data_IF_687735802263
#
_entry.id   IF_687735802263
#
_cell.length_a   1.000
_cell.length_b   1.000
_cell.length_c   1.000
_cell.angle_alpha   90.00
_cell.angle_beta   90.00
_cell.angle_gamma   90.00
#
_symmetry.space_group_name_H-M   'P 1'
#
loop_
_entity.id
_entity.type
_entity.pdbx_description
1 polymer ?
#
# COMPACT_ATOMS: atom_id res chain seq x y z
N UNK A 1 -4.75 -24.69 50.10
CA UNK A 1 -3.52 -23.63 49.04
C UNK A 1 -3.34 -25.10 48.02
N UNK A 2 -3.21 -24.63 47.04
CA UNK A 2 -3.55 -25.71 45.82
C UNK A 2 -1.97 -24.91 45.36
N UNK A 3 -0.99 -26.32 44.80
CA UNK A 3 0.29 -25.61 44.97
C UNK A 3 0.22 -25.82 43.21
N UNK A 4 1.57 -24.58 43.18
CA UNK A 4 1.44 -23.81 41.78
C UNK A 4 2.92 -24.72 41.37
N UNK A 5 2.94 -25.50 40.77
CA UNK A 5 3.92 -26.47 40.33
C UNK A 5 4.04 -27.56 39.22
N UNK A 6 3.10 -26.33 38.37
CA UNK A 6 2.87 -27.04 36.92
C UNK A 6 3.36 -26.53 35.80
N UNK A 7 4.56 -25.16 35.53
CA UNK A 7 4.88 -24.09 35.14
C UNK A 7 6.12 -24.20 34.86
N UNK A 8 6.77 -24.84 34.97
CA UNK A 8 8.71 -25.21 34.86
C UNK A 8 9.19 -25.83 33.68
N UNK A 9 10.22 -25.50 32.74
CA UNK A 9 11.00 -26.27 32.08
C UNK A 9 12.01 -25.90 32.53
N UNK A 10 12.80 -27.87 33.01
CA UNK A 10 13.88 -28.33 33.55
C UNK A 10 15.04 -28.14 32.47
N UNK A 11 16.25 -27.46 32.40
CA UNK A 11 17.19 -27.53 31.52
C UNK A 11 18.02 -28.01 32.65
N UNK A 12 18.77 -28.98 32.10
CA UNK A 12 19.94 -29.73 32.84
C UNK A 12 21.42 -29.25 32.05
N UNK A 13 22.00 -28.11 32.59
CA UNK A 13 23.85 -28.15 31.98
C UNK A 13 23.97 -29.25 32.32
N UNK A 14 25.24 -30.04 31.93
CA UNK A 14 25.83 -31.62 32.36
C UNK A 14 27.37 -30.95 33.19
N UNK A 15 28.07 -30.15 33.62
CA UNK A 15 28.95 -30.16 34.21
C UNK A 15 28.47 -29.29 35.94
N UNK A 16 27.22 -28.65 36.53
CA UNK A 16 27.19 -28.41 37.46
C UNK A 16 25.54 -28.63 38.16
N UNK A 17 25.84 -28.39 39.57
CA UNK A 17 24.14 -29.36 40.12
C UNK A 17 23.33 -27.73 40.22
N UNK A 18 23.39 -26.38 39.43
CA UNK A 18 22.21 -25.28 39.45
C UNK A 18 21.08 -25.56 38.66
N UNK A 19 20.01 -25.94 39.43
CA UNK A 19 18.74 -26.03 38.49
C UNK A 19 18.31 -24.44 38.23
N UNK A 20 18.14 -23.75 37.11
CA UNK A 20 17.80 -22.61 36.95
C UNK A 20 16.32 -22.68 36.35
N UNK A 21 15.52 -22.21 37.48
CA UNK A 21 13.67 -22.35 37.34
C UNK A 21 13.30 -21.39 36.43
N UNK A 22 13.23 -21.16 35.08
CA UNK A 22 13.35 -19.87 34.23
C UNK A 22 11.50 -19.97 34.51
N UNK A 23 10.92 -18.85 34.90
CA UNK A 23 9.30 -18.98 34.57
C UNK A 23 9.36 -18.30 33.37
N UNK A 24 8.23 -19.87 32.95
CA UNK A 24 7.00 -19.47 31.35
C UNK A 24 6.49 -18.37 31.14
N UNK A 25 6.67 -16.90 32.03
CA UNK A 25 5.71 -15.42 31.83
C UNK A 25 6.69 -14.87 31.45
N UNK A 26 7.72 -14.71 31.20
CA UNK A 26 8.67 -13.69 30.38
C UNK A 26 7.12 -12.51 29.28
N UNK A 27 6.49 -12.24 29.99
CA UNK A 27 5.97 -10.79 29.59
C UNK A 27 6.36 -10.67 28.27
N UNK A 28 5.14 -11.00 27.17
CA UNK A 28 5.53 -10.96 25.50
C UNK A 28 5.49 -9.50 25.75
N UNK A 29 6.85 -8.97 25.44
CA UNK A 29 7.06 -7.63 25.27
C UNK A 29 5.87 -7.08 24.35
N UNK A 30 5.03 -6.07 24.93
CA UNK A 30 4.42 -5.80 23.77
C UNK A 30 4.90 -5.41 22.87
N UNK A 31 5.12 -5.60 21.30
CA UNK A 31 5.48 -5.32 20.17
C UNK A 31 5.01 -3.47 19.91
N UNK A 32 5.81 -3.07 20.42
CA UNK A 32 6.15 -1.50 20.66
C UNK A 32 6.39 -1.41 18.87
N UNK A 33 5.46 -1.18 17.72
CA UNK A 33 5.39 -0.83 16.23
C UNK A 33 5.96 0.22 16.50
N UNK A 34 7.14 0.24 15.41
CA UNK A 34 7.85 1.57 14.59
C UNK A 34 7.21 2.29 14.60
N UNK A 35 7.31 3.87 15.21
CA UNK A 35 7.06 4.91 14.80
C UNK A 35 7.40 5.26 13.65
N UNK A 36 6.19 5.88 12.59
CA UNK A 36 6.72 6.24 11.07
C UNK A 36 7.38 7.36 10.98
N UNK A 37 8.60 6.94 9.84
CA UNK A 37 9.22 8.30 10.03
C UNK A 37 8.36 9.45 9.48
N UNK A 38 8.15 10.70 10.04
CA UNK A 38 7.22 11.86 9.55
C UNK A 38 7.81 12.17 7.80
N UNK A 39 9.08 12.23 7.28
CA UNK A 39 9.88 12.77 6.36
C UNK A 39 11.14 11.86 6.43
N UNK A 40 11.56 11.93 4.62
CA UNK A 40 12.42 11.55 4.13
C UNK A 40 14.05 12.25 4.59
N UNK A 41 13.20 13.85 4.07
CA UNK A 41 14.04 14.50 4.44
C UNK A 41 13.60 15.59 5.20
N UNK A 42 14.77 16.70 6.35
CA UNK A 42 14.09 17.54 6.88
C UNK A 42 14.45 19.43 5.83
N UNK A 43 14.33 18.99 4.43
CA UNK A 43 14.52 20.10 3.45
C UNK A 43 13.22 20.08 3.56
N UNK A 44 12.64 21.49 3.60
CA UNK A 44 11.43 22.65 3.28
C UNK A 44 10.31 22.65 2.21
N UNK A 45 12.25 22.40 1.24
CA UNK A 45 11.81 23.05 -0.21
C UNK A 45 11.48 22.05 -0.79
N UNK A 46 12.05 20.39 -0.50
CA UNK A 46 11.49 19.57 -1.38
C UNK A 46 10.03 18.76 -1.04
N UNK A 47 9.61 18.41 -1.67
CA UNK A 47 8.15 17.49 -1.73
C UNK A 47 8.28 16.33 -1.65
N UNK A 48 8.20 15.48 -0.82
CA UNK A 48 7.97 14.47 -1.24
C UNK A 48 6.91 13.37 -1.32
N UNK A 49 6.80 12.60 -2.42
CA UNK A 49 5.49 12.46 -2.73
C UNK A 49 5.80 10.15 -2.46
N UNK A 50 4.56 9.86 -1.51
CA UNK A 50 4.89 8.40 -1.28
C UNK A 50 4.10 7.72 -2.14
N UNK A 51 4.19 6.91 -2.21
CA UNK A 51 3.73 5.45 -3.66
C UNK A 51 3.66 4.23 -3.23
N UNK A 52 2.71 3.73 -3.19
CA UNK A 52 2.52 2.18 -2.79
C UNK A 52 1.25 1.75 -4.04
N UNK A 53 1.05 0.06 -4.02
CA UNK A 53 0.17 -0.33 -4.31
C UNK A 53 -0.88 -1.50 -4.10
N UNK A 54 -2.10 -1.76 -4.28
CA UNK A 54 -2.52 -2.43 -3.75
C UNK A 54 -3.22 -3.41 -4.98
N UNK A 55 -3.09 -5.02 -4.71
CA UNK A 55 -4.20 -5.80 -6.06
C UNK A 55 -2.87 -6.50 -6.66
N UNK A 56 -1.68 -6.63 -6.55
CA UNK A 56 -0.90 -6.94 -7.55
C UNK A 56 -0.98 -8.81 -7.54
N UNK A 57 -1.44 -9.54 -6.77
CA UNK A 57 -0.84 -10.66 -6.59
C UNK A 57 -2.54 -11.39 -6.43
N UNK A 58 -3.32 -10.37 -6.74
CA UNK A 58 -4.71 -11.46 -6.54
C UNK A 58 -5.43 -12.03 -8.08
N UNK A 59 -5.91 -13.28 -8.23
CA UNK A 59 -6.65 -13.35 -9.86
C UNK A 59 -7.09 -12.27 -10.44
N UNK A 60 -8.12 -11.61 -9.57
CA UNK A 60 -9.31 -10.63 -9.88
C UNK A 60 -8.95 -9.64 -9.94
N UNK A 61 -9.72 -9.17 -11.13
CA UNK A 61 -9.85 -7.07 -10.65
C UNK A 61 -8.91 -6.48 -11.03
N UNK A 62 -9.01 -5.35 -10.43
CA UNK A 62 -7.78 -3.83 -10.95
C UNK A 62 -6.40 -4.15 -9.82
N UNK A 63 -4.98 -3.79 -10.62
CA UNK A 63 -4.23 -3.43 -9.50
C UNK A 63 -4.57 -1.90 -8.95
N UNK A 64 -4.28 -1.32 -8.10
CA UNK A 64 -5.01 0.37 -7.78
C UNK A 64 -3.59 0.83 -7.52
N UNK A 65 -3.25 2.05 -7.66
CA UNK A 65 -1.66 2.91 -7.21
C UNK A 65 -2.22 4.06 -6.42
N UNK A 66 -1.40 4.76 -5.37
CA UNK A 66 -1.92 5.74 -5.10
C UNK A 66 -0.33 6.51 -4.66
N UNK A 67 -0.37 8.00 -5.16
CA UNK A 67 0.70 8.38 -4.66
C UNK A 67 0.30 10.02 -3.75
N UNK A 68 1.10 10.26 -2.53
CA UNK A 68 0.44 11.41 -1.83
C UNK A 68 1.61 12.40 -0.98
N UNK A 69 1.19 13.37 -1.73
CA UNK A 69 2.04 14.63 -0.65
C UNK A 69 1.75 15.32 0.36
N UNK A 70 2.11 15.13 1.71
CA UNK A 70 1.82 15.47 3.24
C UNK A 70 2.42 16.45 3.08
N UNK A 71 1.74 17.69 3.75
CA UNK A 71 2.16 18.85 4.69
C UNK A 71 3.53 18.47 5.76
N UNK A 72 4.52 19.57 5.37
CA UNK A 72 5.66 19.31 6.45
C UNK A 72 5.69 20.46 7.41
N UNK A 73 4.22 20.41 7.78
CA UNK A 73 3.86 20.96 9.03
C UNK A 73 3.38 20.27 10.11
N UNK A 74 2.78 20.87 11.09
CA UNK A 74 2.92 20.17 12.32
C UNK A 74 1.10 19.94 12.47
N UNK A 75 0.27 20.27 11.39
CA UNK A 75 -1.00 20.24 11.05
C UNK A 75 -2.01 18.95 10.76
N UNK A 76 -0.57 17.89 10.12
CA UNK A 76 -1.10 16.62 9.63
C UNK A 76 -0.84 15.40 11.26
N UNK A 77 -1.62 14.97 11.37
CA UNK A 77 -1.39 13.99 12.35
C UNK A 77 -0.71 12.91 11.77
N UNK A 78 0.27 12.76 11.84
CA UNK A 78 0.93 10.93 11.55
C UNK A 78 0.82 10.24 12.26
N UNK A 79 0.28 10.27 13.48
CA UNK A 79 -0.19 8.89 14.42
C UNK A 79 -1.32 8.29 13.94
N UNK A 80 -1.76 8.71 13.07
CA UNK A 80 -3.24 8.18 12.40
C UNK A 80 -2.63 7.10 11.85
N UNK A 81 -1.97 7.79 11.06
CA UNK A 81 -1.35 6.30 9.88
C UNK A 81 -0.61 5.62 10.29
N UNK A 82 -0.57 4.17 9.54
CA UNK A 82 -0.25 3.09 9.81
C UNK A 82 -0.04 2.41 8.66
N UNK A 83 0.80 1.25 8.70
CA UNK A 83 0.83 0.29 7.79
C UNK A 83 -0.50 -0.38 7.83
N UNK A 84 -1.43 -0.41 5.91
CA UNK A 84 -2.81 -0.77 5.84
C UNK A 84 -2.98 -1.88 6.23
N UNK A 85 -1.98 -2.96 6.56
CA UNK A 85 -2.31 -4.52 6.58
C UNK A 85 -2.56 -4.51 8.10
N UNK A 86 -1.96 -3.47 9.36
CA UNK A 86 -2.54 -3.50 10.66
C UNK A 86 -4.09 -2.84 10.89
N UNK A 87 -5.16 -2.46 10.03
CA UNK A 87 -6.11 -2.38 10.46
C UNK A 87 -7.26 -3.70 10.50
N UNK A 88 -7.57 -3.59 11.38
CA UNK A 88 -8.61 -4.77 11.69
C UNK A 88 -10.25 -4.71 11.46
N UNK A 89 -10.22 -3.21 11.18
CA UNK A 89 -11.85 -2.63 10.69
C UNK A 89 -12.11 -1.33 9.94
N UNK A 90 -12.64 -2.24 8.77
CA UNK A 90 -12.89 -1.70 7.44
C UNK A 90 -13.28 -0.15 7.94
N UNK A 91 -14.43 0.33 8.77
CA UNK A 91 -14.60 1.27 9.13
C UNK A 91 -13.02 2.32 9.57
N UNK A 92 -12.38 1.97 10.00
CA UNK A 92 -11.13 2.60 10.72
C UNK A 92 -10.27 3.04 9.80
N UNK A 93 -10.09 2.06 8.56
CA UNK A 93 -9.04 2.43 7.67
C UNK A 93 -9.87 3.03 6.69
N UNK A 94 -11.18 3.40 6.54
CA UNK A 94 -11.97 4.21 5.27
C UNK A 94 -11.84 5.62 6.45
N UNK A 95 -11.79 5.45 7.54
CA UNK A 95 -11.94 6.70 8.53
C UNK A 95 -10.21 7.61 8.39
N UNK A 96 -9.65 6.87 8.56
CA UNK A 96 -7.85 6.97 8.17
C UNK A 96 -7.43 7.77 6.63
N UNK A 97 -8.38 6.90 5.50
CA UNK A 97 -8.03 7.37 4.69
C UNK A 97 -8.75 8.34 3.97
N UNK A 98 -10.42 8.73 4.82
CA UNK A 98 -10.59 10.66 4.66
C UNK A 98 -9.94 11.20 5.10
N UNK A 99 -9.41 11.04 6.02
CA UNK A 99 -8.63 12.27 7.11
C UNK A 99 -8.11 12.63 6.05
N UNK A 100 -6.59 11.46 5.71
CA UNK A 100 -5.66 11.48 4.32
C UNK A 100 -6.57 12.50 3.32
N UNK A 101 -6.82 12.37 2.64
CA UNK A 101 -7.61 12.79 1.70
C UNK A 101 -8.40 14.26 1.79
N UNK A 102 -8.18 14.62 3.09
CA UNK A 102 -8.83 15.93 3.38
C UNK A 102 -7.94 16.82 4.20
N UNK A 103 -6.68 16.10 4.63
CA UNK A 103 -5.37 17.00 5.08
C UNK A 103 -4.26 16.65 4.29
N UNK A 104 -4.10 15.64 2.82
CA UNK A 104 -2.76 15.86 2.49
C UNK A 104 -2.94 16.96 1.58
N UNK A 105 -1.62 17.71 1.44
CA UNK A 105 -1.42 18.97 0.43
C UNK A 105 -1.85 18.30 -1.19
N UNK A 106 -1.97 16.93 -1.66
CA UNK A 106 -2.04 16.57 -3.17
C UNK A 106 -2.11 15.01 -2.66
N UNK A 107 -3.16 14.13 -3.36
CA UNK A 107 -3.08 12.79 -3.98
C UNK A 107 -3.63 12.34 -4.86
N UNK A 108 -3.86 11.37 -5.22
CA UNK A 108 -4.25 10.92 -6.39
C UNK A 108 -3.79 9.11 -6.54
N UNK A 109 -5.47 8.51 -6.57
CA UNK A 109 -5.58 7.30 -6.79
C UNK A 109 -5.58 6.94 -8.30
N UNK A 110 -4.77 5.61 -8.63
CA UNK A 110 -4.86 5.44 -10.20
C UNK A 110 -4.81 4.20 -10.28
N UNK A 111 -5.51 3.33 -11.69
CA UNK A 111 -5.62 1.73 -11.61
C UNK A 111 -5.29 0.92 -13.16
N UNK A 112 -4.80 0.00 -13.37
CA UNK A 112 -5.04 -0.18 -14.29
C UNK A 112 -5.88 -1.93 -14.06
N UNK A 113 -6.38 -2.26 -15.72
CA UNK A 113 -7.89 -3.41 -15.51
C UNK A 113 -6.97 -4.36 -15.76
N UNK A 114 -7.62 -5.90 -15.76
CA UNK A 114 -7.51 -7.22 -15.73
C UNK A 114 -7.06 -6.89 -17.25
N UNK A 115 -7.54 -6.31 -17.88
CA UNK A 115 -6.95 -6.69 -19.52
C UNK A 115 -5.94 -5.87 -19.81
N UNK A 116 -5.48 -4.65 -19.43
CA UNK A 116 -4.31 -4.10 -19.26
C UNK A 116 -3.32 -5.29 -18.29
N UNK A 117 -3.39 -5.23 -17.70
CA UNK A 117 -2.75 -6.53 -16.78
C UNK A 117 -2.10 -7.44 -17.72
N UNK A 118 -3.20 -7.98 -18.46
CA UNK A 118 -2.60 -9.62 -19.63
C UNK A 118 -2.05 -8.97 -20.68
N UNK A 119 -2.39 -7.91 -20.97
CA UNK A 119 -1.80 -7.09 -22.10
C UNK A 119 -0.22 -6.90 -22.27
N UNK A 120 -0.04 -6.11 -21.01
CA UNK A 120 1.68 -5.61 -20.67
C UNK A 120 1.85 -6.24 -19.50
N UNK A 121 1.56 -6.91 -18.64
CA UNK A 121 2.03 -7.87 -17.66
C UNK A 121 1.61 -6.83 -16.16
N UNK A 122 1.73 -7.75 -14.83
CA UNK A 122 1.45 -7.16 -14.33
C UNK A 122 1.79 -5.79 -13.34
N UNK A 123 3.83 -6.19 -13.49
CA UNK A 123 4.51 -5.22 -13.20
C UNK A 123 4.35 -3.93 -14.35
N UNK A 124 4.41 -4.20 -15.66
CA UNK A 124 4.20 -2.86 -16.66
C UNK A 124 2.86 -2.00 -16.13
N UNK A 125 2.07 -2.76 -15.89
CA UNK A 125 0.69 -2.52 -15.51
C UNK A 125 0.47 -1.42 -14.22
N UNK A 126 1.48 -2.19 -13.17
CA UNK A 126 2.07 -1.46 -11.89
C UNK A 126 2.62 -0.09 -12.13
N UNK A 127 3.69 0.13 -12.77
CA UNK A 127 4.53 0.70 -13.13
C UNK A 127 3.86 2.55 -14.00
N UNK A 128 2.69 1.71 -14.78
CA UNK A 128 1.95 2.54 -15.67
C UNK A 128 1.21 3.70 -14.90
N UNK A 129 0.43 2.64 -13.88
CA UNK A 129 -0.87 3.71 -12.87
C UNK A 129 0.35 4.24 -11.83
N UNK A 130 1.81 4.02 -11.55
CA UNK A 130 2.27 4.66 -10.28
C UNK A 130 2.58 5.75 -11.51
N UNK A 131 2.83 5.69 -12.21
CA UNK A 131 3.29 6.80 -13.27
C UNK A 131 2.00 7.92 -13.59
N UNK A 132 0.98 7.39 -13.39
CA UNK A 132 -0.39 8.14 -13.57
C UNK A 132 -0.46 8.74 -12.18
N UNK A 133 -0.60 7.83 -11.13
CA UNK A 133 -0.71 8.32 -9.89
C UNK A 133 -0.02 9.95 -9.57
N UNK A 134 1.61 9.65 -10.00
CA UNK A 134 2.39 10.48 -9.23
C UNK A 134 2.32 11.98 -10.28
N UNK A 135 2.18 11.84 -11.69
CA UNK A 135 2.05 13.01 -12.24
C UNK A 135 0.58 13.63 -12.43
N UNK A 136 -0.67 13.03 -11.77
CA UNK A 136 -1.81 13.90 -11.28
C UNK A 136 -1.70 14.35 -9.92
N UNK A 137 -0.87 13.52 -9.07
CA UNK A 137 -0.45 14.10 -7.77
C UNK A 137 -0.07 15.81 -7.95
N UNK A 138 1.42 15.69 -8.68
CA UNK A 138 2.18 16.66 -9.09
C UNK A 138 1.37 17.80 -9.66
N UNK A 139 0.24 17.42 -10.80
CA UNK A 139 -0.58 18.15 -11.01
C UNK A 139 -1.46 19.11 -10.73
N UNK A 140 -2.12 18.26 -9.33
CA UNK A 140 -3.14 18.98 -8.33
C UNK A 140 -2.08 19.71 -7.66
N UNK A 141 -1.09 19.47 -7.23
CA UNK A 141 0.17 20.47 -6.39
C UNK A 141 0.28 21.67 -6.89
N UNK A 142 0.78 21.81 -8.14
CA UNK A 142 0.95 22.52 -8.91
C UNK A 142 -0.07 23.61 -8.63
N UNK A 143 -1.28 23.58 -9.20
CA UNK A 143 -2.51 24.06 -9.37
C UNK A 143 -2.52 24.98 -8.13
N UNK A 144 -2.83 23.98 -6.75
CA UNK A 144 -2.89 24.47 -5.41
C UNK A 144 -1.31 25.63 -5.07
N UNK A 145 -0.84 25.14 -5.31
CA UNK A 145 0.42 26.35 -5.16
C UNK A 145 0.13 27.52 -5.71
N UNK A 146 -0.31 27.67 -7.23
CA UNK A 146 -0.48 28.86 -8.06
C UNK A 146 -1.83 29.51 -7.56
N UNK A 147 -2.77 29.04 -6.74
CA UNK A 147 -3.74 29.54 -6.73
C UNK A 147 -3.93 30.40 -5.66
N UNK A 148 -2.68 30.42 -4.53
CA UNK A 148 -2.33 30.51 -3.48
C UNK A 148 -1.26 31.32 -3.31
N UNK A 149 -0.84 32.30 -4.53
CA UNK A 149 0.45 32.92 -4.88
C UNK A 149 0.93 32.54 -3.77
N UNK A 150 1.75 30.97 -3.13
CA UNK A 150 2.35 30.98 -2.19
C UNK A 150 4.32 30.95 -2.57
N UNK A 151 4.35 30.29 -3.97
CA UNK A 151 5.44 29.91 -4.31
C UNK A 151 5.80 30.22 -5.90
N UNK A 152 6.79 30.46 -6.47
CA UNK A 152 7.38 30.85 -7.90
C UNK A 152 7.97 29.24 -7.94
N UNK A 153 7.22 29.04 -9.11
CA UNK A 153 7.46 27.44 -9.33
C UNK A 153 9.09 27.09 -9.54
N UNK A 154 9.71 27.71 -9.12
CA UNK A 154 11.18 27.89 -9.15
C UNK A 154 11.97 27.60 -8.03
N UNK A 155 11.00 27.20 -6.77
CA UNK A 155 11.52 27.34 -5.23
C UNK A 155 11.42 26.03 -4.61
N UNK A 156 10.54 25.05 -5.32
CA UNK A 156 10.63 23.66 -4.85
C UNK A 156 10.66 22.59 -5.73
N UNK A 157 11.38 21.45 -5.24
CA UNK A 157 11.72 20.23 -5.88
C UNK A 157 10.69 19.49 -5.51
N UNK A 158 10.68 18.17 -6.09
CA UNK A 158 9.77 16.68 -5.83
C UNK A 158 11.07 15.73 -5.58
N UNK A 159 10.70 14.47 -4.84
CA UNK A 159 11.26 13.61 -4.35
C UNK A 159 10.50 12.39 -4.21
N UNK A 160 10.40 11.06 -5.27
CA UNK A 160 9.86 9.89 -5.04
C UNK A 160 10.00 8.77 -4.09
N UNK A 161 9.21 8.60 -3.12
CA UNK A 161 9.73 7.35 -2.14
C UNK A 161 8.43 6.47 -2.54
N UNK A 162 8.93 5.39 -3.60
CA UNK A 162 8.34 3.90 -3.90
C UNK A 162 8.69 2.68 -2.94
N UNK A 163 7.45 2.60 -2.38
CA UNK A 163 7.29 1.08 -1.91
C UNK A 163 8.04 0.22 -2.58
N UNK A 164 8.42 -0.73 -2.55
CA UNK A 164 9.32 -1.95 -3.30
C UNK A 164 10.57 -1.65 -3.73
N UNK A 165 11.10 -2.88 -4.21
CA UNK A 165 12.79 -2.13 -4.78
C UNK A 165 13.01 -2.55 -6.04
N UNK A 166 11.89 -1.53 -6.79
CA UNK A 166 12.07 -1.83 -8.58
C UNK A 166 11.04 -0.53 -8.95
N UNK A 167 11.85 0.41 -9.83
CA UNK A 167 10.74 1.75 -10.21
C UNK A 167 11.08 2.13 -11.60
N UNK A 168 10.37 2.23 -12.51
CA UNK A 168 10.66 2.84 -13.91
C UNK A 168 11.33 4.45 -13.98
N UNK A 169 11.76 5.25 -14.05
CA UNK A 169 12.19 6.36 -14.06
C UNK A 169 11.03 7.48 -14.80
N UNK A 170 10.48 8.17 -14.19
CA UNK A 170 9.88 9.07 -14.66
C UNK A 170 10.64 10.51 -15.57
N UNK A 171 10.98 10.22 -17.00
CA UNK A 171 11.77 11.13 -17.06
C UNK A 171 10.88 12.68 -18.40
N UNK A 172 11.38 13.85 -18.02
CA UNK A 172 10.50 14.77 -18.39
C UNK A 172 11.52 15.56 -19.55
N UNK A 173 10.59 16.37 -20.29
CA UNK A 173 11.44 17.53 -21.25
C UNK A 173 11.41 18.61 -20.07
N UNK A 174 12.65 19.46 -19.27
CA UNK A 174 12.43 20.65 -18.48
C UNK A 174 12.33 21.66 -19.80
N UNK A 175 11.60 22.73 -19.57
CA UNK A 175 11.08 23.24 -20.68
C UNK A 175 12.05 24.55 -21.07
N UNK A 176 12.87 24.41 -19.22
CA UNK A 176 13.81 25.91 -19.11
C UNK A 176 15.04 25.74 -19.62
N UNK A 177 15.37 24.57 -19.42
CA UNK A 177 17.00 24.31 -20.39
C UNK A 177 17.68 23.31 -21.58
N UNK A 178 15.94 23.15 -21.61
CA UNK A 178 15.32 22.18 -22.71
C UNK A 178 15.84 20.81 -22.96
N UNK A 179 16.50 20.43 -21.63
CA UNK A 179 16.80 18.97 -21.37
C UNK A 179 16.23 17.88 -20.71
N UNK A 180 16.55 16.68 -21.20
CA UNK A 180 15.55 15.57 -20.29
C UNK A 180 16.02 15.77 -19.33
N UNK A 181 15.17 15.21 -17.92
CA UNK A 181 15.62 15.21 -16.66
C UNK A 181 14.42 14.05 -15.96
N UNK A 182 15.03 13.58 -14.72
CA UNK A 182 14.69 12.51 -14.69
C UNK A 182 13.90 12.95 -13.06
N UNK A 183 12.83 12.53 -12.52
CA UNK A 183 12.23 12.82 -10.88
C UNK A 183 13.27 12.10 -10.48
N UNK A 184 13.74 13.03 -9.11
CA UNK A 184 14.49 12.22 -8.09
C UNK A 184 14.09 10.71 -7.48
N UNK A 185 14.29 9.67 -6.87
CA UNK A 185 13.77 8.95 -6.22
C UNK A 185 14.26 7.97 -5.89
N UNK A 186 13.71 7.33 -4.59
CA UNK A 186 14.20 6.13 -3.84
C UNK A 186 13.26 4.88 -3.95
N UNK A 187 13.48 3.74 -4.27
CA UNK A 187 12.76 2.38 -3.67
C UNK A 187 13.21 1.93 -2.12
N UNK A 188 11.66 1.71 -1.71
CA UNK A 188 12.11 1.38 -0.35
C UNK A 188 11.48 0.35 0.45
N UNK A 189 11.87 -0.80 0.46
CA UNK A 189 11.37 -1.80 0.53
C UNK A 189 10.70 -1.80 2.23
N UNK A 190 9.37 -2.41 2.24
CA UNK A 190 8.02 -2.25 2.76
C UNK A 190 8.51 -0.38 3.61
N UNK A 191 8.59 0.33 2.89
CA UNK A 191 8.39 1.35 3.09
C UNK A 191 6.63 1.87 3.54
N UNK A 192 5.75 1.51 3.78
CA UNK A 192 4.82 1.71 4.29
C UNK A 192 4.88 1.14 5.68
N UNK A 193 5.81 0.67 6.28
CA UNK A 193 5.91 0.68 7.31
C UNK A 193 6.95 1.50 8.10
N UNK A 194 8.04 2.11 7.29
CA UNK A 194 9.03 3.22 7.41
C UNK A 194 8.56 4.55 7.35
N UNK A 195 7.70 5.04 6.66
CA UNK A 195 7.50 6.32 5.71
C UNK A 195 6.05 7.15 5.86
N UNK A 196 5.67 7.91 6.38
CA UNK A 196 4.00 8.04 6.73
C UNK A 196 3.69 8.08 5.03
N UNK A 197 4.45 8.56 4.61
CA UNK A 197 3.61 9.29 2.79
C UNK A 197 3.61 8.03 2.30
N UNK A 198 4.33 6.47 2.32
CA UNK A 198 4.14 5.77 1.81
C UNK A 198 3.18 4.74 2.65
N UNK A 199 2.86 4.79 3.76
CA UNK A 199 2.00 4.40 4.67
C UNK A 199 0.52 4.94 4.06
N UNK A 200 0.74 6.12 4.04
CA UNK A 200 -0.81 7.13 3.07
C UNK A 200 -1.23 6.15 1.86
N UNK A 201 -0.29 6.46 0.95
CA UNK A 201 -0.44 5.97 0.16
C UNK A 201 -1.54 4.58 -0.35
N UNK A 202 -0.51 3.86 0.55
CA UNK A 202 -1.06 2.02 0.75
C UNK A 202 -1.83 2.33 1.30
N UNK A 203 -2.72 2.94 2.39
CA UNK A 203 -3.92 2.88 2.46
C UNK A 203 -5.11 3.28 1.48
N UNK A 204 -4.69 4.82 0.92
CA UNK A 204 -5.60 4.92 -0.11
C UNK A 204 -5.84 4.06 -1.01
N UNK A 205 -4.31 3.52 -1.75
CA UNK A 205 -4.68 2.13 -2.95
C UNK A 205 -5.58 0.90 -2.38
N UNK A 206 -5.28 1.02 -1.27
CA UNK A 206 -6.02 -0.39 -0.68
C UNK A 206 -7.29 -0.39 -0.63
N UNK A 207 -7.77 0.67 0.09
CA UNK A 207 -9.51 1.54 0.54
C UNK A 207 -10.26 1.81 -1.15
N UNK A 208 -9.32 1.86 -2.13
CA UNK A 208 -10.59 2.11 -3.26
C UNK A 208 -10.34 0.98 -3.79
N UNK A 209 -9.52 0.15 -4.10
CA UNK A 209 -9.28 -1.29 -4.25
C UNK A 209 -10.45 -2.05 -3.94
N UNK A 210 -10.55 -2.03 -2.34
CA UNK A 210 -11.68 -2.81 -1.41
C UNK A 210 -13.21 -2.25 -1.77
N UNK A 211 -13.20 -1.13 -2.16
CA UNK A 211 -14.43 -0.42 -2.17
C UNK A 211 -15.02 -1.02 -3.88
N UNK A 212 -13.90 -1.04 -4.72
CA UNK A 212 -14.14 -1.24 -6.22
C UNK A 212 -14.84 -2.98 -6.07
N UNK A 213 -14.41 -3.81 -5.69
CA UNK A 213 -14.31 -5.01 -4.70
C UNK A 213 -15.73 -5.16 -4.15
N UNK A 214 -16.09 -4.49 -3.48
CA UNK A 214 -17.35 -4.31 -2.95
C UNK A 214 -18.56 -3.99 -4.24
N UNK A 215 -18.25 -3.04 -4.56
CA UNK A 215 -19.29 -2.59 -5.59
C UNK A 215 -20.01 -3.52 -6.67
N UNK A 216 -18.52 -4.03 -6.89
CA UNK A 216 -18.54 -5.10 -8.31
C UNK A 216 -19.12 -6.29 -7.76
N UNK A 217 -19.07 -6.82 -6.55
CA UNK A 217 -20.41 -7.92 -5.60
C UNK A 217 -21.25 -7.89 -5.50
N UNK A 218 -21.76 -6.26 -5.33
CA UNK A 218 -22.84 -5.71 -5.11
C UNK A 218 -23.87 -5.41 -6.62
N UNK A 219 -23.17 -5.34 -7.62
CA UNK A 219 -23.71 -5.46 -9.09
C UNK A 219 -23.61 -6.87 -9.17
N UNK A 220 -22.79 -7.71 -8.77
CA UNK A 220 -22.85 -8.95 -9.67
C UNK A 220 -22.74 -9.84 -8.17
N UNK A 221 -24.39 -10.75 -7.95
CA UNK A 221 -24.01 -11.39 -6.30
C UNK A 221 -22.83 -12.53 -7.01
N UNK A 222 -23.13 -13.21 -8.19
CA UNK A 222 -22.69 -14.32 -7.93
C UNK A 222 -21.05 -14.48 -8.17
N UNK A 223 -20.14 -13.15 -7.91
CA UNK A 223 -18.92 -13.28 -8.08
C UNK A 223 -19.02 -13.55 -6.17
N UNK A 224 -19.27 -13.33 -4.94
CA UNK A 224 -19.57 -13.65 -4.07
C UNK A 224 -20.18 -14.67 -3.67
N UNK A 225 -21.28 -15.40 -4.49
CA UNK A 225 -21.52 -16.83 -4.11
C UNK A 225 -21.14 -17.71 -5.01
N UNK A 226 -20.37 -17.63 -6.09
CA UNK A 226 -19.14 -18.67 -6.52
C UNK A 226 -17.91 -18.84 -6.10
N UNK A 227 -17.09 -17.69 -5.92
CA UNK A 227 -16.21 -17.16 -5.92
C UNK A 227 -15.35 -16.73 -4.91
N UNK A 228 -16.48 -16.06 -3.70
CA UNK A 228 -16.15 -15.56 -2.41
C UNK A 228 -15.47 -14.33 -2.92
N UNK A 229 -15.15 -13.60 -3.99
CA UNK A 229 -14.97 -12.48 -4.23
C UNK A 229 -14.99 -10.97 -2.88
N UNK A 230 -16.11 -11.09 -2.49
CA UNK A 230 -16.57 -10.65 -1.11
C UNK A 230 -15.86 -10.61 -0.23
N UNK A 231 -15.13 -11.33 0.05
CA UNK A 231 -14.33 -11.87 1.46
C UNK A 231 -12.48 -12.18 1.07
N UNK A 232 -12.60 -12.82 -0.19
CA UNK A 232 -11.25 -12.90 -0.57
C UNK A 232 -10.45 -12.08 -1.32
N UNK A 233 -11.35 -11.07 -1.77
CA UNK A 233 -10.80 -9.48 -2.65
C UNK A 233 -9.96 -10.30 -3.75
N UNK A 234 -10.58 -11.56 -4.55
CA UNK A 234 -9.54 -11.94 -5.36
C UNK A 234 -8.40 -12.90 -5.45
N UNK A 235 -8.03 -13.04 -4.12
CA UNK A 235 -6.86 -13.52 -4.05
C UNK A 235 -6.99 -15.17 -3.85
N UNK A 236 -6.45 -16.12 -4.13
CA UNK A 236 -6.60 -17.40 -4.68
C UNK A 236 -6.77 -18.19 -3.66
N UNK A 237 -7.45 -18.25 -2.16
CA UNK A 237 -8.61 -18.16 -1.52
C UNK A 237 -9.01 -19.53 -2.03
N UNK A 238 -9.05 -21.11 -1.11
CA UNK A 238 -10.08 -21.76 -1.46
C UNK A 238 -11.14 -21.87 -2.24
N UNK A 239 -11.94 -21.35 -1.89
CA UNK A 239 -13.65 -20.83 -2.61
C UNK A 239 -13.24 -20.29 -4.10
N UNK A 240 -12.51 -19.30 -3.78
CA UNK A 240 -12.07 -18.47 -5.17
C UNK A 240 -11.40 -19.85 -6.25
N UNK A 241 -10.69 -20.51 -5.61
CA UNK A 241 -10.07 -21.50 -6.85
C UNK A 241 -11.02 -22.31 -7.03
N UNK A 242 -11.70 -23.12 -6.15
CA UNK A 242 -12.71 -23.70 -6.68
C UNK A 242 -14.02 -23.65 -7.17
N UNK A 243 -14.16 -22.34 -7.30
CA UNK A 243 -15.16 -21.55 -8.45
C UNK A 243 -14.70 -21.29 -9.65
N UNK A 244 -13.76 -20.93 -9.49
CA UNK A 244 -12.90 -21.12 -11.19
C UNK A 244 -12.87 -22.62 -11.61
N UNK A 245 -12.76 -23.51 -10.92
CA UNK A 245 -12.71 -25.26 -11.60
C UNK A 245 -13.81 -25.73 -11.95
N UNK A 246 -14.97 -25.13 -11.39
CA UNK A 246 -16.48 -25.51 -11.20
C UNK A 246 -17.42 -24.50 -12.43
N UNK A 247 -16.74 -23.24 -12.46
CA UNK A 247 -17.82 -22.29 -13.19
C UNK A 247 -16.58 -21.47 -14.45
N UNK A 248 -15.72 -22.15 -14.34
CA UNK A 248 -14.52 -21.22 -15.35
C UNK A 248 -14.23 -19.43 -14.61
N UNK A 249 -13.54 -19.12 -15.75
CA UNK A 249 -13.45 -17.71 -15.01
C UNK A 249 -14.22 -16.64 -16.05
N UNK A 250 -14.59 -15.40 -14.99
CA UNK A 250 -15.31 -14.53 -15.34
C UNK A 250 -14.33 -13.06 -16.43
N UNK A 251 -14.86 -12.31 -16.69
CA UNK A 251 -14.59 -11.15 -17.73
C UNK A 251 -13.48 -10.19 -16.45
N UNK A 252 -13.27 -10.40 -14.99
CA UNK A 252 -12.97 -9.40 -14.34
C UNK A 252 -11.85 -10.63 -13.91
N UNK A 253 -11.46 -11.74 -14.11
CA UNK A 253 -10.23 -12.82 -13.99
C UNK A 253 -8.86 -12.12 -14.62
N UNK A 254 -7.94 -12.30 -14.28
CA UNK A 254 -6.75 -12.17 -14.78
C UNK A 254 -6.21 -13.58 -15.40
N UNK A 255 -6.58 -13.29 -16.87
CA UNK A 255 -5.95 -14.40 -17.64
C UNK A 255 -5.04 -15.16 -17.78
N UNK A 256 -3.68 -14.36 -17.07
CA UNK A 256 -2.37 -14.30 -17.44
C UNK A 256 -2.00 -15.09 -15.88
N UNK A 257 -3.16 -14.96 -15.28
CA UNK A 257 -2.56 -15.80 -13.64
C UNK A 257 -3.04 -16.81 -13.17
N UNK A 258 -2.13 -17.71 -11.95
CA UNK A 258 -2.23 -19.29 -11.75
C UNK A 258 -3.30 -19.24 -12.37
N UNK A 259 -4.17 -20.13 -12.33
CA UNK A 259 -4.64 -21.36 -13.13
C UNK A 259 -5.76 -20.78 -13.94
N UNK A 260 -5.87 -19.22 -13.77
CA UNK A 260 -6.82 -18.72 -14.69
C UNK A 260 -6.62 -19.03 -16.05
N UNK A 261 -5.44 -19.30 -16.49
CA UNK A 261 -4.06 -19.80 -17.64
C UNK A 261 -5.07 -20.73 -18.55
N UNK A 262 -5.48 -21.42 -17.73
CA UNK A 262 -6.10 -23.23 -18.02
C UNK A 262 -7.49 -22.79 -18.88
N UNK A 263 -8.50 -21.27 -18.39
CA UNK A 263 -9.65 -20.85 -19.18
C UNK A 263 -9.54 -20.51 -19.72
N UNK A 264 -8.51 -19.96 -20.70
CA UNK A 264 -8.77 -18.89 -21.95
C UNK A 264 -8.83 -19.89 -23.44
#
# INVERSE_FOLDING_TARGET
MKSDSENAVIVADSDEEDIIIIPKNVNRARNVQPVLKKYFSEDNKTFEIGVDEAGRGPLFGRVYTAAVILPKDDKFDHSKVKDSKKFHSKKKIEEVATYIKENAVAWYVSFEDEKTVDEINILQATQKSMHTSILETRKQFNKKMKDHNKLEFTDYSYYLLIDGNYFNPITYLNKKNNKLETLPFTTIEGGDNKYTAIAAASILAKVERDNYIGELCEQNPDLAEKYGIDSNKGYGAKKHMDGIKEHGITIWHRRSFGICKNYV
#
